data_IF_245094584335
#
_entry.id   IF_245094584335
#
_cell.length_a   1.000
_cell.length_b   1.000
_cell.length_c   1.000
_cell.angle_alpha   90.00
_cell.angle_beta   90.00
_cell.angle_gamma   90.00
#
_symmetry.space_group_name_H-M   'P 1'
#
loop_
_entity.id
_entity.type
_entity.pdbx_description
1 polymer ?
#
# COMPACT_ATOMS: atom_id res chain seq x y z
N UNK A 1 -18.21 13.45 -9.81
CA UNK A 1 -19.33 12.30 -9.19
C UNK A 1 -19.48 13.57 -7.61
N UNK A 2 -20.38 13.85 -6.90
CA UNK A 2 -20.49 14.82 -6.12
C UNK A 2 -20.11 14.37 -4.41
N UNK A 3 -18.85 14.73 -4.39
CA UNK A 3 -17.79 14.53 -2.87
C UNK A 3 -18.94 14.88 -1.76
N UNK A 4 -19.62 15.77 -1.58
CA UNK A 4 -20.82 15.66 -0.75
C UNK A 4 -21.63 14.33 -0.74
N UNK A 5 -21.94 14.23 -1.67
CA UNK A 5 -22.96 12.69 -2.09
C UNK A 5 -21.99 11.73 -1.11
N UNK A 6 -20.91 11.38 -1.70
CA UNK A 6 -19.95 10.55 -1.52
C UNK A 6 -20.01 10.62 0.51
N UNK A 7 -19.36 11.22 1.10
CA UNK A 7 -19.42 11.50 2.07
C UNK A 7 -20.60 11.56 3.07
N UNK A 8 -22.12 11.73 2.64
CA UNK A 8 -23.04 11.44 2.91
C UNK A 8 -22.95 9.86 2.79
N UNK A 9 -23.00 9.27 2.00
CA UNK A 9 -23.32 7.96 1.63
C UNK A 9 -22.34 7.40 2.70
N UNK A 10 -21.11 7.56 3.03
CA UNK A 10 -20.17 7.14 4.19
C UNK A 10 -20.81 7.57 5.26
N UNK A 11 -21.24 8.42 5.81
CA UNK A 11 -21.82 8.78 7.18
C UNK A 11 -22.94 7.96 7.74
N UNK A 12 -24.06 7.53 6.37
CA UNK A 12 -25.10 7.05 6.43
C UNK A 12 -25.34 5.69 6.75
N UNK A 13 -23.98 4.99 6.30
CA UNK A 13 -23.58 3.45 5.97
C UNK A 13 -22.62 2.75 6.97
N UNK A 14 -22.34 4.32 8.09
CA UNK A 14 -21.08 3.78 9.07
C UNK A 14 -20.65 2.46 9.50
N UNK A 15 -21.90 1.42 9.29
CA UNK A 15 -21.75 0.14 10.21
C UNK A 15 -22.11 -0.87 8.88
N UNK A 16 -22.22 -0.60 7.40
CA UNK A 16 -22.18 -1.58 6.98
C UNK A 16 -21.19 -1.41 6.34
N UNK A 17 -19.83 -2.66 6.60
CA UNK A 17 -18.75 -2.97 6.26
C UNK A 17 -18.69 -3.27 4.66
N UNK A 18 -19.27 -3.55 4.27
CA UNK A 18 -19.45 -4.39 2.60
C UNK A 18 -19.19 -3.13 1.66
N UNK A 19 -20.32 -2.20 2.18
CA UNK A 19 -20.90 -1.23 1.55
C UNK A 19 -19.54 0.00 1.61
N UNK A 20 -19.23 -0.31 2.89
CA UNK A 20 -18.46 1.15 2.90
C UNK A 20 -16.92 0.58 2.10
N UNK A 21 -16.44 -0.64 2.11
CA UNK A 21 -15.46 -1.02 1.65
C UNK A 21 -15.30 -0.97 -0.53
N UNK A 22 -16.87 -1.09 -0.83
CA UNK A 22 -16.66 -0.57 -2.16
C UNK A 22 -16.62 0.51 -2.65
N UNK A 23 -17.54 1.51 -1.62
CA UNK A 23 -17.52 2.86 -2.13
C UNK A 23 -16.34 3.67 -2.11
N UNK A 24 -15.62 2.76 -0.99
CA UNK A 24 -14.38 3.46 -1.05
C UNK A 24 -13.23 3.26 -2.30
N UNK A 25 -13.30 1.77 -2.37
CA UNK A 25 -12.26 1.21 -3.67
C UNK A 25 -13.00 2.10 -4.43
N UNK A 26 -14.47 2.18 -5.05
CA UNK A 26 -14.64 3.22 -6.05
C UNK A 26 -14.00 4.53 -5.97
N UNK A 27 -14.14 4.93 -4.92
CA UNK A 27 -14.00 6.46 -4.73
C UNK A 27 -11.96 6.66 -5.04
N UNK A 28 -11.32 5.34 -4.69
CA UNK A 28 -9.79 5.14 -5.01
C UNK A 28 -9.75 5.08 -6.36
N UNK A 29 -9.88 4.28 -6.91
CA UNK A 29 -10.08 3.97 -8.40
C UNK A 29 -10.72 5.40 -9.39
N UNK A 30 -11.19 5.94 -8.90
CA UNK A 30 -11.75 6.94 -9.59
C UNK A 30 -10.90 8.36 -10.21
N UNK A 31 -10.39 7.67 -11.16
CA UNK A 31 -9.38 9.02 -11.93
C UNK A 31 -10.06 10.08 -12.37
N UNK A 32 -11.23 10.39 -12.23
CA UNK A 32 -12.14 11.56 -12.47
C UNK A 32 -12.29 12.91 -11.39
N UNK A 33 -11.71 11.91 -10.22
CA UNK A 33 -11.97 12.92 -8.87
C UNK A 33 -10.71 14.04 -9.04
N UNK A 34 -10.63 14.96 -8.85
CA UNK A 34 -9.88 16.15 -8.86
C UNK A 34 -9.35 16.09 -7.25
N UNK A 35 -7.52 17.15 -7.55
CA UNK A 35 -7.13 17.22 -6.25
C UNK A 35 -8.05 17.74 -5.07
N UNK A 36 -8.55 18.60 -5.43
CA UNK A 36 -9.81 19.60 -4.70
C UNK A 36 -10.51 18.16 -3.96
N UNK A 37 -10.98 17.77 -5.03
CA UNK A 37 -12.22 16.42 -4.42
C UNK A 37 -11.65 15.77 -3.10
N UNK A 38 -9.83 15.35 -3.83
CA UNK A 38 -9.49 14.38 -2.66
C UNK A 38 -9.40 14.81 -1.52
N UNK A 39 -8.56 16.16 -1.60
CA UNK A 39 -8.82 17.13 -0.50
C UNK A 39 -9.74 17.39 0.53
N UNK A 40 -11.01 17.57 -0.19
CA UNK A 40 -12.11 17.34 0.21
C UNK A 40 -12.63 15.90 1.27
N UNK A 41 -13.01 14.78 0.63
CA UNK A 41 -12.52 13.67 1.09
C UNK A 41 -11.51 13.43 2.17
N UNK A 42 -10.51 13.71 2.43
CA UNK A 42 -9.48 13.15 2.95
C UNK A 42 -9.91 12.92 4.50
N UNK A 43 -10.69 13.92 5.00
CA UNK A 43 -10.93 13.13 6.39
C UNK A 43 -11.89 12.50 6.72
N UNK A 44 -12.89 12.79 5.83
CA UNK A 44 -13.81 11.55 6.08
C UNK A 44 -13.30 10.57 5.81
N UNK A 45 -12.59 9.70 5.03
CA UNK A 45 -11.94 8.81 4.55
C UNK A 45 -10.76 8.13 5.73
N UNK A 46 -9.90 9.30 6.38
CA UNK A 46 -8.69 9.15 7.20
C UNK A 46 -9.52 8.11 8.77
N UNK A 47 -10.45 9.18 8.90
CA UNK A 47 -11.37 8.90 10.50
C UNK A 47 -11.67 6.85 9.86
N UNK A 48 -11.99 6.71 9.01
CA UNK A 48 -11.91 5.18 8.92
C UNK A 48 -10.85 4.23 8.85
N UNK A 49 -9.95 4.93 8.85
CA UNK A 49 -8.44 3.99 9.31
C UNK A 49 -8.76 3.63 10.74
N UNK A 50 -9.36 3.80 11.52
CA UNK A 50 -9.64 3.50 12.76
C UNK A 50 -11.02 2.81 13.06
N UNK A 51 -11.44 2.74 11.76
CA UNK A 51 -12.97 2.18 12.02
C UNK A 51 -12.96 0.54 12.63
N UNK A 52 -13.73 -0.17 13.05
CA UNK A 52 -13.62 -1.33 13.71
C UNK A 52 -13.73 -2.71 13.01
N UNK A 53 -13.68 -2.62 11.38
CA UNK A 53 -13.63 -3.56 10.87
C UNK A 53 -12.06 -3.50 9.87
N UNK A 54 -11.63 -4.14 10.19
CA UNK A 54 -10.02 -4.23 9.35
C UNK A 54 -10.75 -4.07 7.63
N UNK A 55 -11.22 -4.58 6.86
CA UNK A 55 -11.77 -4.77 5.76
C UNK A 55 -11.88 -2.98 5.53
N UNK A 56 -12.63 -2.07 6.11
CA UNK A 56 -12.95 -0.71 6.16
C UNK A 56 -11.56 -0.12 6.54
N UNK A 57 -10.58 -0.46 7.43
CA UNK A 57 -9.42 0.12 7.25
C UNK A 57 -8.29 0.14 6.38
N UNK A 58 -8.71 -1.38 5.82
CA UNK A 58 -7.47 -1.26 4.60
C UNK A 58 -8.05 -0.76 3.05
N UNK A 59 -9.62 -1.04 3.08
CA UNK A 59 -10.17 0.02 1.95
C UNK A 59 -9.49 1.42 1.99
N UNK A 60 -9.80 2.23 3.40
CA UNK A 60 -9.41 3.65 4.07
C UNK A 60 -8.01 4.13 3.25
N UNK A 61 -7.33 2.96 3.51
CA UNK A 61 -5.29 3.42 3.78
C UNK A 61 -5.13 3.17 2.53
N UNK A 62 -5.93 2.53 1.68
CA UNK A 62 -5.75 1.75 0.13
C UNK A 62 -6.20 3.10 -0.65
N UNK A 63 -7.02 3.54 -0.10
CA UNK A 63 -7.74 5.03 -0.87
C UNK A 63 -6.36 6.70 -0.90
N UNK A 64 -5.99 6.39 0.15
CA UNK A 64 -5.40 7.70 0.93
C UNK A 64 -3.64 7.43 -0.15
N UNK A 65 -3.13 6.12 0.73
CA UNK A 65 -1.96 6.35 -0.04
C UNK A 65 -1.64 5.40 -1.27
N UNK A 66 -2.44 4.13 -1.59
CA UNK A 66 -2.01 3.97 -2.77
C UNK A 66 -2.68 4.46 -4.00
N UNK A 67 -3.84 4.68 -4.24
CA UNK A 67 -4.34 5.07 -4.95
C UNK A 67 -4.41 6.74 -5.29
N UNK A 68 -4.02 7.57 -3.81
CA UNK A 68 -4.19 8.77 -4.12
C UNK A 68 -2.70 9.37 -3.95
N UNK A 69 -2.28 8.54 -3.35
CA UNK A 69 -0.30 8.78 -3.18
C UNK A 69 -0.36 10.07 -2.18
N UNK A 70 -1.18 9.88 -0.93
CA UNK A 70 -1.16 10.98 0.18
C UNK A 70 -0.23 10.94 1.50
N UNK A 71 1.03 11.10 1.09
CA UNK A 71 2.18 11.00 1.93
C UNK A 71 2.14 11.26 3.35
N UNK A 72 1.12 12.18 3.48
CA UNK A 72 1.33 12.50 4.71
C UNK A 72 0.41 11.63 5.52
N UNK A 73 -0.07 10.79 4.82
CA UNK A 73 -0.83 8.90 6.05
C UNK A 73 -0.07 7.92 5.44
N UNK A 74 1.17 8.39 5.50
CA UNK A 74 2.54 7.21 5.44
C UNK A 74 2.40 6.28 6.73
N UNK A 75 2.32 7.06 7.91
CA UNK A 75 2.85 6.73 9.07
C UNK A 75 1.70 5.97 9.41
N UNK A 76 0.36 6.10 9.32
CA UNK A 76 -1.24 5.29 9.40
C UNK A 76 -1.12 4.09 8.42
N UNK A 77 -0.30 3.72 7.27
CA UNK A 77 0.13 2.81 6.44
C UNK A 77 0.65 1.78 6.92
N UNK A 78 1.41 2.32 7.97
CA UNK A 78 3.41 1.24 8.53
C UNK A 78 2.16 0.85 9.58
N UNK A 79 1.64 1.70 10.54
CA UNK A 79 0.50 1.31 11.20
C UNK A 79 -0.17 -0.02 11.51
N UNK A 80 -0.87 0.00 10.00
CA UNK A 80 -1.80 -0.90 10.41
C UNK A 80 -0.93 -1.90 9.47
N UNK A 81 0.02 -1.99 8.49
CA UNK A 81 1.18 -2.99 8.32
C UNK A 81 2.05 -4.00 9.65
N UNK A 82 2.08 -3.63 10.83
CA UNK A 82 2.80 -3.54 12.03
C UNK A 82 2.22 -4.08 12.78
N UNK A 83 0.77 -3.41 12.54
CA UNK A 83 -0.40 -4.44 14.00
C UNK A 83 -0.90 -5.60 13.38
N UNK A 84 0.04 -6.62 14.69
CA UNK A 84 0.10 -8.32 14.39
C UNK A 84 -1.28 -8.34 14.65
N UNK A 85 -2.29 -7.88 15.32
CA UNK A 85 -3.89 -8.24 15.50
C UNK A 85 -4.81 -7.80 14.21
N UNK A 86 -3.87 -7.09 13.27
CA UNK A 86 -4.85 -7.29 11.73
C UNK A 86 -4.40 -8.64 11.13
N UNK A 87 -5.40 -9.21 10.13
CA UNK A 87 -5.54 -9.85 9.10
C UNK A 87 -4.12 -9.44 8.14
N UNK A 88 -3.58 -10.84 7.87
CA UNK A 88 -2.66 -10.93 7.20
C UNK A 88 -2.94 -10.00 5.78
N UNK A 89 -4.11 -9.97 5.35
CA UNK A 89 -4.72 -9.29 4.39
C UNK A 89 -4.54 -7.66 4.54
N UNK A 90 -5.24 -7.30 5.22
CA UNK A 90 -5.37 -5.71 5.94
C UNK A 90 -3.52 -5.54 6.18
N UNK A 91 -2.75 -5.99 6.61
CA UNK A 91 -1.45 -5.81 6.72
C UNK A 91 -0.57 -5.82 5.44
N UNK A 92 -0.47 -6.09 4.82
CA UNK A 92 -0.45 -6.43 3.14
C UNK A 92 -0.92 -5.20 2.59
N UNK A 93 -2.09 -4.44 2.56
CA UNK A 93 -2.55 -3.58 1.79
C UNK A 93 -2.24 -2.47 2.69
N UNK A 94 -1.52 -2.33 4.01
CA UNK A 94 -0.91 -1.48 4.61
C UNK A 94 0.30 -1.26 4.05
N UNK A 95 1.07 -2.18 3.80
CA UNK A 95 2.57 -2.49 2.95
C UNK A 95 2.70 -1.80 1.72
N UNK A 96 1.91 -2.32 0.97
CA UNK A 96 1.13 -2.13 -0.37
C UNK A 96 1.52 -0.41 -0.32
N UNK A 97 0.25 0.38 0.34
CA UNK A 97 -0.07 1.81 0.58
C UNK A 97 0.95 2.30 1.00
N UNK A 98 1.82 1.90 2.39
CA UNK A 98 3.02 2.73 2.51
C UNK A 98 3.84 2.74 1.50
N UNK A 99 3.99 1.74 0.78
CA UNK A 99 5.73 1.49 0.10
C UNK A 99 5.08 2.57 -1.24
N UNK A 100 3.79 2.66 -1.60
CA UNK A 100 3.17 3.00 -2.85
C UNK A 100 3.62 4.65 -2.59
N UNK A 101 3.49 5.25 -1.32
CA UNK A 101 4.23 6.47 -0.91
C UNK A 101 5.56 7.00 -1.13
N UNK A 102 6.32 6.16 -1.91
CA UNK A 102 7.99 5.99 -2.29
C UNK A 102 7.88 5.48 -4.01
N UNK A 103 6.53 5.50 -4.35
CA UNK A 103 6.80 4.82 -5.95
C UNK A 103 8.27 5.69 -7.00
N UNK A 104 8.98 5.03 -7.44
CA UNK A 104 9.87 5.33 -8.09
C UNK A 104 10.95 6.33 -7.27
N UNK A 105 11.00 6.60 -5.80
CA UNK A 105 11.89 7.25 -5.72
C UNK A 105 13.19 6.81 -5.10
N UNK A 106 13.18 5.46 -5.64
CA UNK A 106 14.80 4.23 -5.08
C UNK A 106 15.27 5.21 -3.91
N UNK A 107 14.35 5.48 -2.46
CA UNK A 107 15.00 5.45 -1.34
C UNK A 107 15.84 4.24 -0.89
N UNK A 108 17.01 3.90 -0.84
CA UNK A 108 17.55 3.05 -0.09
C UNK A 108 16.90 2.04 1.64
N UNK A 109 16.53 3.73 1.96
CA UNK A 109 16.21 3.16 3.32
C UNK A 109 14.89 2.36 3.45
N UNK A 110 13.72 2.48 2.29
CA UNK A 110 12.82 2.14 2.08
C UNK A 110 13.12 0.63 1.22
N UNK A 111 14.13 0.54 0.49
CA UNK A 111 14.43 -0.80 -0.28
C UNK A 111 14.99 -1.54 0.81
N UNK A 112 15.70 -1.03 1.51
CA UNK A 112 16.11 -2.04 2.87
C UNK A 112 15.40 -2.39 3.59
N UNK A 113 14.22 -1.76 3.72
CA UNK A 113 13.35 -2.67 4.63
C UNK A 113 12.30 -3.25 3.86
N UNK A 114 12.58 -3.50 2.80
CA UNK A 114 11.42 -4.04 2.26
C UNK A 114 11.88 -5.15 1.77
N UNK A 115 13.44 -5.72 1.94
CA UNK A 115 14.59 -6.45 1.81
C UNK A 115 14.40 -7.43 3.11
N UNK A 116 14.42 -6.37 4.06
CA UNK A 116 14.06 -7.54 5.25
C UNK A 116 12.62 -7.90 5.51
N UNK A 117 11.90 -7.47 5.16
CA UNK A 117 10.94 -7.71 5.19
C UNK A 117 10.37 -9.66 4.22
N UNK A 118 10.89 -9.31 3.23
CA UNK A 118 10.94 -10.21 2.09
C UNK A 118 11.79 -11.48 3.10
N UNK A 119 12.79 -11.20 3.36
CA UNK A 119 14.20 -12.31 3.90
C UNK A 119 13.82 -12.64 5.61
N UNK A 120 12.45 -12.13 6.16
CA UNK A 120 12.68 -12.47 7.72
C UNK A 120 10.94 -14.00 7.05
N UNK A 121 11.40 -15.17 7.58
CA UNK A 121 11.10 -16.06 7.11
C UNK A 121 9.54 -16.21 8.79
N UNK A 122 10.00 -15.34 9.35
CA UNK A 122 8.52 -14.82 10.61
C UNK A 122 7.33 -14.52 9.94
N UNK A 123 7.86 -13.99 8.94
CA UNK A 123 6.73 -13.05 8.52
C UNK A 123 5.53 -14.42 7.30
N UNK A 124 4.46 -13.79 7.55
CA UNK A 124 3.12 -14.76 6.68
C UNK A 124 3.98 -14.75 4.72
N UNK A 125 4.14 -15.65 4.29
CA UNK A 125 4.44 -15.67 2.99
C UNK A 125 3.87 -14.84 2.27
N UNK A 126 2.48 -14.29 2.10
CA UNK A 126 1.72 -13.63 1.36
C UNK A 126 2.36 -12.17 1.86
N UNK A 127 3.12 -12.11 3.05
CA UNK A 127 3.74 -10.59 3.21
C UNK A 127 4.71 -10.23 2.94
N UNK A 128 5.69 -11.20 2.57
CA UNK A 128 7.27 -11.76 1.97
C UNK A 128 6.88 -11.51 0.53
N UNK A 129 5.77 -12.01 -0.21
CA UNK A 129 5.58 -11.65 -1.76
C UNK A 129 4.99 -10.18 -2.06
N UNK A 130 4.17 -9.11 -0.95
CA UNK A 130 3.84 -8.44 -1.15
C UNK A 130 5.06 -7.83 -0.91
N UNK A 131 6.35 -7.96 -0.03
CA UNK A 131 7.51 -6.84 0.25
C UNK A 131 8.46 -6.85 -1.15
N UNK A 132 8.37 -8.14 -1.88
CA UNK A 132 8.86 -8.39 -3.08
C UNK A 132 8.23 -7.22 -4.64
N UNK A 133 7.25 -7.58 -4.40
CA UNK A 133 6.30 -6.59 -5.26
C UNK A 133 6.04 -4.90 -4.89
N UNK A 134 6.56 -4.64 -3.40
CA UNK A 134 6.64 -3.50 -3.12
C UNK A 134 8.33 -2.64 -3.48
N UNK A 135 9.29 -4.11 -3.39
CA UNK A 135 10.72 -3.25 -3.88
C UNK A 135 10.50 -2.50 -4.97
N UNK A 136 10.12 -3.71 -6.35
CA UNK A 136 10.11 -2.56 -7.29
C UNK A 136 9.22 -1.91 -7.55
N UNK A 137 7.95 -1.04 -7.02
CA UNK A 137 7.29 -0.37 -6.93
C UNK A 137 8.27 1.03 -6.62
N UNK A 138 9.08 0.83 -5.32
CA UNK A 138 9.95 2.36 -4.94
C UNK A 138 11.48 2.25 -5.57
N UNK A 139 11.63 1.21 -6.69
CA UNK A 139 12.87 0.94 -7.05
C UNK A 139 13.26 1.92 -8.44
N UNK A 140 13.87 2.25 -8.86
CA UNK A 140 13.71 3.14 -9.97
C UNK A 140 12.76 2.06 -11.52
N UNK A 141 13.15 1.06 -11.51
CA UNK A 141 12.74 0.18 -12.47
C UNK A 141 10.98 0.32 -13.44
N UNK A 142 11.30 0.15 -14.51
CA UNK A 142 9.71 0.54 -15.38
C UNK A 142 9.00 -0.71 -14.85
N UNK A 143 7.82 -0.44 -14.37
CA UNK A 143 7.12 -1.45 -14.87
C UNK A 143 7.40 -2.95 -15.87
N UNK A 144 7.50 -2.64 -16.90
CA UNK A 144 8.27 -3.24 -18.12
C UNK A 144 9.37 -4.52 -17.67
N UNK A 145 10.11 -3.76 -16.97
CA UNK A 145 11.40 -4.38 -16.80
C UNK A 145 11.27 -5.03 -15.41
N UNK A 146 10.30 -5.01 -14.39
CA UNK A 146 10.00 -5.94 -13.41
C UNK A 146 10.07 -7.50 -13.85
N UNK A 147 10.86 -7.86 -13.08
CA UNK A 147 10.28 -9.70 -12.81
C UNK A 147 9.04 -10.06 -12.49
N UNK A 148 8.90 -11.19 -13.26
CA UNK A 148 7.73 -11.54 -12.75
C UNK A 148 7.14 -11.82 -11.28
N UNK A 149 6.25 -10.85 -11.05
CA UNK A 149 6.04 -10.89 -9.40
C UNK A 149 4.44 -11.63 -8.95
N UNK A 150 3.96 -12.03 -10.54
CA UNK A 150 2.74 -12.82 -10.38
C UNK A 150 3.02 -14.55 -10.22
N UNK A 151 3.38 -14.88 -9.04
CA UNK A 151 3.83 -15.86 -8.71
C UNK A 151 2.47 -16.53 -7.52
N UNK A 152 2.51 -18.01 -7.33
CA UNK A 152 2.20 -17.98 -5.79
C UNK A 152 2.89 -17.79 -4.60
N UNK A 153 2.49 -17.85 -3.70
CA UNK A 153 3.51 -17.33 -2.53
C UNK A 153 4.33 -18.60 -2.12
N UNK A 154 3.68 -20.10 -2.46
CA UNK A 154 3.98 -21.03 -2.39
C UNK A 154 5.67 -20.78 -3.01
N UNK A 155 5.84 -20.55 -4.45
CA UNK A 155 6.80 -20.49 -4.90
C UNK A 155 8.15 -19.36 -5.00
N UNK A 156 7.77 -18.34 -3.79
CA UNK A 156 8.51 -17.34 -3.94
C UNK A 156 9.69 -17.49 -3.09
N UNK A 157 10.32 -18.38 -2.89
CA UNK A 157 12.07 -19.01 -2.94
C UNK A 157 12.90 -19.55 -4.49
N UNK A 158 11.86 -19.56 -4.95
CA UNK A 158 12.12 -19.73 -6.15
C UNK A 158 12.18 -18.42 -7.14
N UNK A 159 11.29 -17.53 -7.10
CA UNK A 159 10.55 -16.57 -7.80
C UNK A 159 11.74 -15.48 -7.76
N UNK A 160 12.20 -15.23 -6.24
CA UNK A 160 12.94 -13.85 -5.84
C UNK A 160 14.55 -13.67 -6.47
N UNK A 161 14.15 -12.55 -7.10
CA UNK A 161 15.25 -12.17 -7.81
C UNK A 161 16.26 -11.20 -7.03
N UNK A 162 16.86 -12.21 -6.14
CA UNK A 162 18.06 -11.32 -4.84
C UNK A 162 19.05 -10.55 -5.99
N UNK A 163 19.67 -11.14 -7.01
CA UNK A 163 20.47 -10.54 -7.68
C UNK A 163 20.36 -8.92 -8.19
N UNK A 164 18.97 -8.66 -8.76
CA UNK A 164 18.31 -7.67 -9.40
C UNK A 164 18.31 -6.65 -8.03
N UNK A 165 17.65 -7.08 -6.56
CA UNK A 165 17.52 -6.47 -5.64
C UNK A 165 18.50 -5.93 -5.26
N UNK A 166 19.54 -6.32 -5.73
CA UNK A 166 21.24 -6.46 -4.93
C UNK A 166 21.93 -4.69 -5.51
N UNK A 167 21.34 -5.62 -7.08
CA UNK A 167 21.96 -4.12 -7.93
C UNK A 167 21.56 -2.78 -7.62
N UNK A 168 20.12 -2.92 -7.52
CA UNK A 168 19.01 -1.90 -7.33
C UNK A 168 19.39 -1.48 -5.81
N UNK A 169 19.78 -2.06 -5.05
CA UNK A 169 20.22 -1.35 -3.80
C UNK A 169 21.98 -0.52 -3.68
N UNK A 170 22.89 -1.51 -4.11
CA UNK A 170 24.04 -0.94 -4.33
C UNK A 170 23.65 0.70 -5.16
N UNK A 171 22.93 0.59 -6.40
CA UNK A 171 23.16 1.94 -7.31
C UNK A 171 22.73 2.97 -6.62
N UNK A 172 21.00 2.29 -5.23
CA UNK A 172 20.48 3.41 -4.38
C UNK A 172 21.16 3.96 -3.15
N UNK A 173 22.43 3.37 -2.43
CA UNK A 173 23.07 3.72 -1.74
C UNK A 173 24.35 5.20 -2.04
N UNK A 174 24.47 4.64 -3.57
CA UNK A 174 25.41 6.02 -4.15
C UNK A 174 25.07 7.15 -4.30
N UNK A 175 23.76 7.28 -4.22
CA UNK A 175 22.86 9.00 -4.18
C UNK A 175 22.89 9.49 -3.06
N UNK A 176 22.79 8.44 -1.81
CA UNK A 176 23.01 9.34 -0.44
C UNK A 176 24.09 9.54 0.13
N UNK A 177 25.58 9.26 -0.01
CA UNK A 177 26.59 9.46 0.52
C UNK A 177 27.21 10.69 -0.77
#
# INVERSE_FOLDING_TARGET
MNTEAIKQKINENENDENFLHDILIDCGKNFTLTKADKENLKNTIYRLCSHSSSTVRSAAIRVLCFYWGMTEYRETAFNIFSNEQEDVETRCHGLMSWANTYRNTNNYEILVTLKNILADTKNDEYIRVTAYTCFFNVSPLEPKDWPDSNFDWEDIEEKINLSLMNEILEKAKIKYN
#
